data_IF_614230832092
#
_entry.id   IF_614230832092
#
_cell.length_a   1.000
_cell.length_b   1.000
_cell.length_c   1.000
_cell.angle_alpha   90.00
_cell.angle_beta   90.00
_cell.angle_gamma   90.00
#
_symmetry.space_group_name_H-M   'P 1'
#
loop_
_entity.id
_entity.type
_entity.pdbx_description
1 polymer ?
#
# COMPACT_ATOMS: atom_id res chain seq x y z
N UNK A 1 -22.38 -12.31 8.75
CA UNK A 1 -20.58 -14.05 8.54
C UNK A 1 -20.75 -14.49 7.32
N UNK A 2 -22.00 -14.37 6.32
CA UNK A 2 -21.54 -14.36 5.12
C UNK A 2 -20.84 -13.74 4.24
N UNK A 3 -20.95 -12.81 4.45
CA UNK A 3 -20.43 -11.62 3.91
C UNK A 3 -18.93 -11.44 3.52
N UNK A 4 -18.43 -11.75 4.79
CA UNK A 4 -16.66 -11.52 4.81
C UNK A 4 -16.22 -12.82 4.25
N UNK A 5 -16.46 -13.64 3.44
CA UNK A 5 -15.68 -14.71 3.20
C UNK A 5 -16.49 -14.72 1.66
N UNK A 6 -16.84 -14.03 0.99
CA UNK A 6 -17.26 -13.88 -0.38
C UNK A 6 -15.52 -13.10 -1.07
N UNK A 7 -14.13 -14.17 -1.23
CA UNK A 7 -13.12 -14.32 -2.03
C UNK A 7 -13.33 -12.67 -2.92
N UNK A 8 -14.39 -12.64 -3.31
CA UNK A 8 -14.48 -11.26 -5.20
C UNK A 8 -14.18 -9.98 -3.91
N UNK A 9 -14.53 -9.82 -2.99
CA UNK A 9 -14.20 -8.83 -2.01
C UNK A 9 -12.84 -8.08 -1.78
N UNK A 10 -12.15 -8.98 -2.18
CA UNK A 10 -10.81 -8.86 -2.01
C UNK A 10 -9.56 -8.94 -3.22
N UNK A 11 -10.30 -8.60 -4.11
CA UNK A 11 -9.50 -8.77 -5.18
C UNK A 11 -8.45 -7.06 -5.25
N UNK A 12 -7.48 -7.38 -6.24
CA UNK A 12 -6.66 -6.15 -6.60
C UNK A 12 -5.56 -6.45 -5.12
N UNK A 13 -4.49 -7.02 -5.98
CA UNK A 13 -3.07 -6.50 -5.22
C UNK A 13 -2.11 -5.44 -5.58
N UNK A 14 -1.95 -4.82 -4.40
CA UNK A 14 -0.92 -3.61 -4.56
C UNK A 14 0.26 -4.19 -4.66
N UNK A 15 0.99 -3.44 -5.89
CA UNK A 15 2.66 -3.40 -5.99
C UNK A 15 3.19 -1.70 -5.39
N UNK A 16 3.76 -2.25 -4.19
CA UNK A 16 4.44 -1.17 -3.67
C UNK A 16 6.30 -1.13 -3.93
N UNK A 17 6.39 0.43 -3.87
CA UNK A 17 7.53 0.68 -4.17
C UNK A 17 8.11 1.22 -5.71
N UNK A 18 6.96 1.25 -6.51
CA UNK A 18 7.24 1.95 -7.90
C UNK A 18 6.76 3.47 -7.63
N UNK A 19 6.78 4.01 -8.70
CA UNK A 19 6.39 5.74 -8.48
C UNK A 19 5.21 6.03 -8.70
N UNK A 20 4.18 5.02 -8.90
CA UNK A 20 2.97 5.24 -8.18
C UNK A 20 1.66 4.12 -8.16
N UNK A 21 0.72 4.53 -8.43
CA UNK A 21 -0.44 3.29 -7.55
C UNK A 21 -0.59 2.19 -9.05
N UNK A 22 -0.26 0.85 -8.81
CA UNK A 22 -0.42 -0.33 -9.22
C UNK A 22 -1.04 -1.05 -8.42
N UNK A 23 -2.60 -1.41 -9.00
CA UNK A 23 -3.28 -2.66 -8.34
C UNK A 23 -3.40 -3.55 -9.69
N UNK A 24 -3.44 -4.75 -9.24
CA UNK A 24 -3.75 -6.50 -10.02
C UNK A 24 -5.01 -6.58 -9.97
N UNK A 25 -5.61 -6.96 -10.68
CA UNK A 25 -6.84 -7.71 -10.58
C UNK A 25 -6.24 -9.40 -11.01
N UNK A 26 -6.68 -9.96 -10.21
CA UNK A 26 -6.99 -11.95 -10.28
C UNK A 26 -7.33 -12.25 -11.48
N UNK A 27 -7.17 -13.19 -11.91
CA UNK A 27 -7.80 -13.59 -13.85
C UNK A 27 -8.98 -14.28 -13.47
N UNK A 28 -9.58 -14.25 -15.00
CA UNK A 28 -10.83 -14.50 -14.20
C UNK A 28 -11.93 -14.24 -13.25
N UNK A 29 -11.97 -12.79 -12.60
CA UNK A 29 -12.72 -12.36 -12.17
C UNK A 29 -14.21 -11.73 -12.52
N UNK A 30 -14.66 -11.99 -12.38
CA UNK A 30 -16.20 -11.19 -13.04
C UNK A 30 -15.98 -9.53 -12.93
N UNK A 31 -16.74 -8.56 -13.66
CA UNK A 31 -16.91 -6.98 -13.58
C UNK A 31 -17.10 -6.73 -11.97
N UNK A 32 -18.16 -7.33 -10.85
CA UNK A 32 -18.24 -6.64 -9.64
C UNK A 32 -16.74 -6.65 -8.99
N UNK A 33 -16.11 -8.12 -9.26
CA UNK A 33 -14.94 -7.89 -8.73
C UNK A 33 -13.52 -7.19 -9.14
N UNK A 34 -13.76 -6.97 -10.59
CA UNK A 34 -13.05 -6.03 -11.35
C UNK A 34 -12.92 -4.40 -10.97
N UNK A 35 -14.50 -4.35 -10.45
CA UNK A 35 -14.65 -3.01 -9.60
C UNK A 35 -14.01 -2.77 -8.66
N UNK A 36 -13.75 -3.31 -7.60
CA UNK A 36 -13.22 -3.63 -6.26
C UNK A 36 -12.07 -3.20 -6.62
N UNK A 37 -11.20 -3.48 -7.45
CA UNK A 37 -9.74 -3.58 -8.05
C UNK A 37 -9.42 -2.00 -8.54
N UNK A 38 -10.64 -1.27 -9.41
CA UNK A 38 -10.71 -0.04 -9.63
C UNK A 38 -11.13 0.71 -7.77
N UNK A 39 -11.57 0.45 -6.90
CA UNK A 39 -12.22 1.06 -5.58
C UNK A 39 -10.98 1.02 -5.12
N UNK A 40 -10.27 -0.16 -4.60
CA UNK A 40 -8.42 -0.15 -4.23
C UNK A 40 -8.17 1.14 -4.55
N UNK A 41 -7.41 1.31 -6.43
CA UNK A 41 -6.74 1.81 -6.88
C UNK A 41 -7.35 3.41 -6.63
N UNK A 42 -8.64 3.67 -6.76
CA UNK A 42 -8.86 4.74 -6.44
C UNK A 42 -8.32 5.30 -5.04
N UNK A 43 -8.70 4.69 -3.77
CA UNK A 43 -8.73 4.95 -2.40
C UNK A 43 -7.34 5.29 -2.35
N UNK A 44 -6.44 4.73 -2.83
CA UNK A 44 -4.66 4.70 -2.92
C UNK A 44 -4.65 5.82 -3.17
N UNK A 45 -4.96 6.49 -4.68
CA UNK A 45 -4.95 7.57 -5.20
C UNK A 45 -5.23 8.83 -4.33
N UNK A 46 -6.74 8.76 -3.46
CA UNK A 46 -6.97 9.63 -3.18
C UNK A 46 -6.37 9.78 -1.53
N UNK A 47 -5.97 9.01 -1.15
CA UNK A 47 -4.99 9.17 0.22
C UNK A 47 -4.19 9.44 -0.23
N UNK A 48 -3.44 9.64 -1.39
CA UNK A 48 -1.70 10.09 -1.08
C UNK A 48 -0.48 8.59 -0.93
N UNK A 49 -1.42 7.65 -1.36
CA UNK A 49 -0.62 6.65 -1.25
C UNK A 49 0.91 5.87 -0.72
N UNK A 50 1.46 6.97 -2.52
CA UNK A 50 2.80 6.80 -2.22
C UNK A 50 3.61 7.53 -1.83
N UNK A 51 2.75 9.01 -1.70
CA UNK A 51 3.76 9.91 -0.70
C UNK A 51 4.10 9.56 0.71
N UNK A 52 2.68 8.94 1.40
CA UNK A 52 3.31 8.71 2.53
C UNK A 52 3.63 7.77 3.19
N UNK A 53 3.73 6.76 2.16
CA UNK A 53 4.87 5.69 2.15
C UNK A 53 6.57 6.23 1.82
N UNK A 54 6.65 7.19 0.76
CA UNK A 54 7.96 7.60 0.98
C UNK A 54 8.28 8.89 2.08
N UNK A 55 7.59 9.31 2.15
CA UNK A 55 7.49 10.41 3.94
C UNK A 55 7.72 8.94 4.83
N UNK A 56 7.20 8.12 5.07
CA UNK A 56 7.27 7.31 6.13
C UNK A 56 9.21 6.64 6.65
N UNK A 57 8.79 6.15 4.97
CA UNK A 57 10.26 5.73 5.05
C UNK A 57 11.65 6.59 5.08
N UNK A 58 11.37 7.76 4.77
CA UNK A 58 12.58 8.87 5.25
C UNK A 58 12.87 9.57 6.13
N UNK A 59 11.49 9.27 7.19
CA UNK A 59 11.46 9.33 8.45
C UNK A 59 12.02 8.34 9.29
N UNK A 60 11.22 6.76 8.97
CA UNK A 60 12.35 5.72 9.61
C UNK A 60 14.02 5.74 9.20
N UNK A 61 14.09 6.38 7.63
CA UNK A 61 15.94 6.47 7.45
C UNK A 61 16.31 7.53 8.45
N UNK A 62 16.12 8.91 8.97
CA UNK A 62 16.66 10.44 9.68
C UNK A 62 16.39 8.64 11.29
N UNK A 63 15.23 8.54 11.72
CA UNK A 63 15.38 8.03 13.14
C UNK A 63 16.64 7.13 13.55
N UNK A 64 16.90 5.90 12.07
CA UNK A 64 17.72 5.16 12.57
C UNK A 64 19.04 5.60 12.56
N UNK A 65 19.50 6.92 11.58
CA UNK A 65 20.77 7.74 11.73
C UNK A 65 21.12 8.48 13.43
N UNK A 66 19.68 9.02 13.48
CA UNK A 66 20.22 9.89 15.10
C UNK A 66 19.96 8.96 15.84
N UNK A 67 19.56 8.14 15.90
CA UNK A 67 20.23 6.75 17.03
C UNK A 67 21.99 6.36 16.78
N UNK A 68 22.14 5.85 15.69
CA UNK A 68 23.83 6.12 15.30
C UNK A 68 24.59 6.69 15.84
N UNK A 69 24.18 8.19 15.39
CA UNK A 69 25.38 9.06 16.65
C UNK A 69 25.01 9.18 17.69
N UNK A 70 24.40 8.79 18.20
CA UNK A 70 24.25 8.70 19.77
C UNK A 70 25.27 7.97 20.06
N UNK A 71 26.10 7.54 20.06
CA UNK A 71 27.27 6.79 20.63
C UNK A 71 28.81 7.16 20.00
N UNK A 72 29.22 8.41 20.87
CA UNK A 72 30.53 7.93 21.40
C UNK A 72 30.34 8.74 22.74
N UNK A 73 30.80 8.41 23.66
CA UNK A 73 31.55 8.23 24.62
C UNK A 73 31.47 7.63 26.05
N UNK A 74 32.52 6.74 25.71
CA UNK A 74 33.05 5.22 26.54
C UNK A 74 34.52 5.51 26.71
#
# INVERSE_FOLDING_TARGET
LREWLDPRRYNGAVLLGLNGVVVKSHGGTDAEGFAHAVDVAMDMIGNDFNSRIAEGLAAMDLAILSATDAAPDA
#
